data_IF_306055199408
#
_entry.id   IF_306055199408
#
_cell.length_a   1.000
_cell.length_b   1.000
_cell.length_c   1.000
_cell.angle_alpha   90.00
_cell.angle_beta   90.00
_cell.angle_gamma   90.00
#
_symmetry.space_group_name_H-M   'P 1'
#
loop_
_entity.id
_entity.type
_entity.pdbx_description
1 polymer ?
#
# COMPACT_ATOMS: atom_id res chain seq x y z
N UNK A 1 -41.24 -32.22 -49.60
CA UNK A 1 -40.23 -31.62 -48.32
C UNK A 1 -41.07 -30.06 -48.34
N UNK A 2 -41.36 -29.14 -46.89
CA UNK A 2 -41.08 -27.77 -47.43
C UNK A 2 -40.04 -27.59 -45.83
N UNK A 3 -38.63 -27.27 -46.20
CA UNK A 3 -37.90 -26.82 -45.13
C UNK A 3 -38.18 -25.39 -44.12
N UNK A 4 -38.16 -25.73 -43.61
CA UNK A 4 -38.41 -24.32 -42.11
C UNK A 4 -37.05 -23.83 -41.80
N UNK A 5 -36.49 -22.80 -42.31
CA UNK A 5 -35.44 -22.12 -41.77
C UNK A 5 -35.53 -21.11 -41.06
N UNK A 6 -35.41 -21.67 -39.55
CA UNK A 6 -35.49 -20.83 -38.46
C UNK A 6 -34.52 -19.90 -38.52
N UNK A 7 -34.28 -18.28 -38.54
CA UNK A 7 -33.75 -17.59 -38.04
C UNK A 7 -33.63 -17.39 -36.62
N UNK A 8 -32.40 -17.53 -36.09
CA UNK A 8 -31.58 -17.64 -34.64
C UNK A 8 -31.48 -16.25 -34.66
N UNK A 9 -32.60 -15.02 -34.11
CA UNK A 9 -32.34 -13.46 -34.06
C UNK A 9 -31.41 -13.70 -32.57
N UNK A 10 -30.03 -13.67 -32.98
CA UNK A 10 -28.95 -13.45 -31.56
C UNK A 10 -29.48 -12.25 -30.56
N UNK A 11 -29.66 -12.75 -29.61
CA UNK A 11 -30.27 -11.77 -28.55
C UNK A 11 -28.90 -10.93 -28.10
N UNK A 12 -28.67 -9.63 -28.44
CA UNK A 12 -27.82 -8.42 -27.92
C UNK A 12 -27.94 -8.77 -26.72
N UNK A 13 -26.28 -8.93 -26.36
CA UNK A 13 -25.94 -8.82 -25.25
C UNK A 13 -25.86 -7.61 -24.16
N UNK A 14 -27.15 -7.25 -23.39
CA UNK A 14 -26.78 -6.28 -23.41
C UNK A 14 -25.69 -5.78 -21.82
N UNK A 15 -24.60 -4.77 -21.75
CA UNK A 15 -23.27 -4.76 -21.34
C UNK A 15 -23.61 -5.07 -19.87
N UNK A 16 -23.11 -6.37 -19.09
CA UNK A 16 -23.53 -6.48 -17.42
C UNK A 16 -22.27 -5.33 -16.89
N UNK A 17 -22.89 -4.49 -15.79
CA UNK A 17 -22.27 -3.22 -15.04
C UNK A 17 -20.45 -3.80 -14.69
N UNK A 18 -20.27 -4.67 -15.11
CA UNK A 18 -18.90 -5.71 -14.75
C UNK A 18 -17.84 -5.92 -16.10
N UNK A 19 -18.43 -5.34 -17.07
CA UNK A 19 -18.08 -5.63 -18.69
C UNK A 19 -17.45 -4.67 -18.63
N UNK A 20 -16.09 -4.88 -19.20
CA UNK A 20 -14.78 -3.98 -19.29
C UNK A 20 -15.60 -2.87 -20.78
N UNK A 21 -15.22 -1.53 -20.23
CA UNK A 21 -15.70 -0.63 -21.69
C UNK A 21 -14.63 -0.92 -23.19
N UNK A 22 -15.53 -1.19 -24.01
CA UNK A 22 -15.19 -1.43 -25.60
C UNK A 22 -14.79 -0.72 -25.89
N UNK A 23 -12.70 -0.77 -25.82
CA UNK A 23 -11.76 -0.04 -26.94
C UNK A 23 -11.79 -0.32 -27.82
N UNK A 24 -12.32 0.37 -28.82
CA UNK A 24 -12.26 0.16 -29.92
C UNK A 24 -11.19 0.05 -30.58
N UNK A 25 -10.76 -1.04 -30.71
CA UNK A 25 -8.88 -0.81 -30.81
C UNK A 25 -8.39 -1.36 -32.56
N UNK A 26 -8.73 -0.50 -33.18
CA UNK A 26 -8.63 0.09 -34.43
C UNK A 26 -8.05 1.17 -34.58
N UNK A 27 -6.77 1.11 -35.44
CA UNK A 27 -5.81 2.04 -35.68
C UNK A 27 -6.16 2.93 -36.85
N UNK A 28 -7.18 3.38 -36.93
CA UNK A 28 -7.50 4.48 -37.94
C UNK A 28 -6.57 5.95 -37.38
N UNK A 29 -5.77 6.67 -38.10
CA UNK A 29 -4.96 7.37 -37.92
C UNK A 29 -5.40 8.71 -36.63
N UNK A 30 -4.49 9.59 -36.31
CA UNK A 30 -4.63 10.70 -35.50
C UNK A 30 -5.51 11.48 -35.41
N UNK A 31 -7.04 11.34 -35.67
CA UNK A 31 -7.24 13.34 -35.75
C UNK A 31 -7.43 13.01 -34.03
N UNK A 32 -6.79 14.32 -34.02
CA UNK A 32 -6.80 14.98 -32.70
C UNK A 32 -8.62 16.05 -33.02
N UNK A 33 -8.75 16.38 -31.58
CA UNK A 33 -9.99 17.18 -31.65
C UNK A 33 -11.25 17.08 -30.25
N UNK A 34 -10.83 17.10 -29.30
CA UNK A 34 -11.75 17.09 -28.40
C UNK A 34 -11.27 17.05 -26.51
N UNK A 35 -10.36 17.45 -26.59
CA UNK A 35 -10.22 18.12 -25.03
C UNK A 35 -10.46 19.64 -24.47
N UNK A 36 -11.94 19.73 -24.66
CA UNK A 36 -12.33 21.07 -23.92
C UNK A 36 -12.25 20.90 -22.12
N UNK A 37 -11.59 21.76 -21.41
CA UNK A 37 -10.80 21.91 -20.31
C UNK A 37 -12.06 21.30 -19.62
N UNK A 38 -12.24 20.38 -19.03
CA UNK A 38 -13.55 20.24 -17.66
C UNK A 38 -12.44 20.62 -16.36
N UNK A 39 -12.39 21.89 -15.92
CA UNK A 39 -11.59 22.33 -14.69
C UNK A 39 -12.74 21.58 -13.57
N UNK A 40 -12.14 20.03 -13.18
CA UNK A 40 -12.38 19.43 -11.86
C UNK A 40 -12.92 20.49 -10.55
N UNK A 41 -12.76 21.73 -9.81
CA UNK A 41 -12.69 22.41 -9.42
C UNK A 41 -13.66 23.20 -9.08
N UNK A 42 -14.51 23.52 -10.20
CA UNK A 42 -15.50 24.42 -10.70
C UNK A 42 -17.09 24.28 -9.23
N UNK A 43 -16.57 24.16 -8.41
CA UNK A 43 -18.48 24.15 -7.13
C UNK A 43 -19.64 24.82 -7.88
N UNK A 44 -20.25 24.46 -7.85
CA UNK A 44 -21.73 25.11 -8.54
C UNK A 44 -22.38 26.42 -7.35
N UNK A 45 -22.03 27.47 -7.62
CA UNK A 45 -22.89 28.45 -6.75
C UNK A 45 -23.97 28.69 -6.81
N UNK A 46 -25.28 28.87 -5.83
CA UNK A 46 -27.33 28.62 -6.48
C UNK A 46 -27.14 30.03 -6.02
N UNK A 47 -27.91 30.66 -7.39
CA UNK A 47 -28.23 31.90 -7.52
C UNK A 47 -28.97 31.76 -6.42
N UNK A 48 -29.05 33.20 -5.55
CA UNK A 48 -29.68 33.51 -4.17
C UNK A 48 -30.45 34.81 -5.06
N UNK A 49 -31.74 34.12 -4.70
CA UNK A 49 -32.93 34.85 -5.39
C UNK A 49 -33.09 36.64 -4.93
N UNK A 50 -32.69 37.09 -5.57
CA UNK A 50 -33.27 39.09 -5.38
C UNK A 50 -34.01 39.71 -5.31
N UNK A 51 -34.96 39.34 -3.89
CA UNK A 51 -36.28 39.91 -4.35
C UNK A 51 -36.01 41.65 -4.04
N UNK A 52 -36.77 42.23 -5.01
CA UNK A 52 -37.09 44.02 -5.24
C UNK A 52 -36.44 44.91 -5.19
N UNK A 53 -36.19 45.54 -6.56
CA UNK A 53 -36.34 46.73 -6.85
C UNK A 53 -34.89 47.97 -6.84
N UNK A 54 -35.41 48.67 -7.76
CA UNK A 54 -34.59 50.26 -8.32
C UNK A 54 -33.33 50.40 -8.32
N UNK A 55 -33.18 51.52 -9.51
CA UNK A 55 -31.95 52.07 -9.68
C UNK A 55 -31.80 53.22 -9.37
N UNK A 56 -30.74 53.74 -8.68
CA UNK A 56 -29.46 54.88 -9.29
C UNK A 56 -27.87 55.02 -8.92
N UNK A 57 -27.92 55.52 -10.50
CA UNK A 57 -26.05 55.85 -10.22
C UNK A 57 -24.98 56.32 -9.19
N UNK A 58 -24.21 55.72 -9.69
CA UNK A 58 -22.51 56.23 -9.05
C UNK A 58 -22.22 56.25 -7.86
N UNK A 59 -20.65 55.79 -8.01
CA UNK A 59 -19.16 55.86 -7.14
C UNK A 59 -19.34 56.50 -6.12
N UNK A 60 -18.98 55.49 -5.00
CA UNK A 60 -17.63 56.20 -4.02
C UNK A 60 -17.38 54.73 -3.48
N UNK A 61 -15.38 55.13 -3.11
CA UNK A 61 -14.64 54.79 -2.30
C UNK A 61 -14.78 55.16 -0.67
N UNK A 62 -15.37 54.09 0.78
CA UNK A 62 -15.64 54.32 1.12
C UNK A 62 -15.54 53.23 2.67
N UNK A 63 -13.80 52.88 3.01
CA UNK A 63 -13.80 52.44 4.47
C UNK A 63 -15.01 51.66 5.04
N UNK A 64 -14.36 49.96 5.95
CA UNK A 64 -14.53 50.00 6.25
C UNK A 64 -16.21 49.68 7.75
N UNK A 65 -16.45 48.33 7.83
CA UNK A 65 -17.09 48.27 9.21
C UNK A 65 -17.32 46.74 9.32
N UNK A 66 -17.25 46.18 10.66
CA UNK A 66 -17.07 44.90 10.94
C UNK A 66 -18.54 43.99 10.82
N UNK A 67 -18.73 43.04 10.25
CA UNK A 67 -19.87 42.05 10.99
C UNK A 67 -19.27 40.79 12.03
N UNK A 68 -19.80 40.55 12.77
CA UNK A 68 -19.53 39.18 13.39
C UNK A 68 -20.58 38.54 12.84
N UNK A 69 -19.84 37.14 12.11
CA UNK A 69 -20.79 35.93 11.36
C UNK A 69 -20.58 34.45 12.89
N UNK A 70 -21.78 34.68 13.39
CA UNK A 70 -21.79 33.95 14.54
C UNK A 70 -21.28 32.33 14.81
N UNK A 71 -20.61 31.80 15.70
CA UNK A 71 -20.45 30.88 16.02
C UNK A 71 -21.21 29.58 15.48
N UNK A 72 -20.97 28.82 14.51
CA UNK A 72 -21.84 28.04 13.62
C UNK A 72 -21.45 26.21 14.61
N UNK A 73 -21.72 25.86 15.45
CA UNK A 73 -21.57 24.29 15.85
C UNK A 73 -21.55 23.74 14.26
N UNK A 74 -20.97 22.61 14.52
CA UNK A 74 -21.22 21.55 13.52
C UNK A 74 -22.77 20.80 13.95
N UNK A 75 -23.50 20.60 12.84
CA UNK A 75 -24.60 19.75 12.31
C UNK A 75 -25.01 17.94 13.83
N UNK A 76 -24.94 18.49 14.47
CA UNK A 76 -25.18 17.20 15.57
C UNK A 76 -25.83 15.73 14.37
N UNK A 77 -25.51 15.17 14.28
CA UNK A 77 -25.72 13.84 13.56
C UNK A 77 -26.79 13.06 14.84
N UNK A 78 -28.03 12.64 14.31
CA UNK A 78 -28.86 11.92 15.35
C UNK A 78 -27.78 10.66 16.24
N UNK A 79 -27.69 10.28 17.75
CA UNK A 79 -27.37 9.61 18.01
C UNK A 79 -27.48 8.26 18.36
N UNK A 80 -27.00 7.77 16.50
CA UNK A 80 -27.01 5.92 16.77
C UNK A 80 -25.58 5.56 17.51
N UNK A 81 -25.16 5.54 19.09
CA UNK A 81 -24.24 5.09 19.41
C UNK A 81 -24.23 3.19 19.23
N UNK A 82 -23.02 2.61 18.87
CA UNK A 82 -22.39 1.82 18.41
C UNK A 82 -23.59 0.52 19.40
N UNK A 83 -23.90 -0.51 18.82
CA UNK A 83 -24.94 -1.46 19.65
C UNK A 83 -23.79 -2.04 20.88
N UNK A 84 -24.47 -1.84 22.03
CA UNK A 84 -23.25 -2.70 23.08
C UNK A 84 -23.39 -4.15 22.99
N UNK A 85 -22.54 -4.32 22.45
CA UNK A 85 -22.15 -6.04 21.97
C UNK A 85 -22.03 -6.72 23.78
N UNK A 86 -22.66 -7.94 24.30
CA UNK A 86 -22.97 -8.25 25.19
C UNK A 86 -22.06 -8.84 25.63
N UNK A 87 -21.32 -8.87 26.57
CA UNK A 87 -20.00 -9.27 27.16
C UNK A 87 -20.10 -10.69 27.55
N UNK A 88 -20.03 -11.42 26.54
CA UNK A 88 -19.84 -13.05 26.73
C UNK A 88 -18.77 -13.09 27.68
N UNK A 89 -19.00 -13.82 28.59
CA UNK A 89 -17.89 -13.92 29.77
C UNK A 89 -17.39 -15.82 28.93
N UNK A 90 -16.56 -15.77 28.39
CA UNK A 90 -15.66 -16.59 27.76
C UNK A 90 -14.49 -17.24 29.10
N UNK A 91 -15.41 -18.12 29.40
CA UNK A 91 -14.30 -19.15 30.69
C UNK A 91 -13.16 -19.93 30.55
N UNK A 92 -12.30 -18.92 30.74
CA UNK A 92 -11.10 -19.67 30.22
C UNK A 92 -10.43 -20.69 30.63
N UNK A 93 -11.04 -21.89 30.45
CA UNK A 93 -9.95 -23.10 30.63
C UNK A 93 -8.87 -23.47 30.49
N UNK A 94 -7.97 -23.47 30.57
CA UNK A 94 -6.47 -23.94 30.51
C UNK A 94 -6.18 -25.03 29.71
N UNK A 95 -6.18 -25.42 28.71
CA UNK A 95 -5.79 -26.69 27.82
C UNK A 95 -5.42 -26.27 26.49
N UNK A 96 -4.87 -26.71 25.29
CA UNK A 96 -3.55 -27.36 25.43
C UNK A 96 -2.68 -26.60 24.76
N UNK A 97 -0.87 -26.51 25.49
CA UNK A 97 -0.13 -25.62 24.46
C UNK A 97 0.46 -26.33 23.20
N UNK A 98 0.71 -25.60 21.84
CA UNK A 98 1.74 -26.16 20.85
C UNK A 98 3.09 -25.02 21.29
N UNK A 99 3.84 -25.49 20.64
CA UNK A 99 5.17 -25.02 20.09
C UNK A 99 6.20 -24.17 21.15
N UNK A 100 7.00 -24.52 21.07
CA UNK A 100 8.25 -23.76 22.22
C UNK A 100 9.11 -23.16 20.83
N UNK A 101 8.99 -21.66 20.92
CA UNK A 101 10.56 -20.66 20.43
C UNK A 101 11.40 -20.97 21.69
N UNK A 102 12.79 -21.90 20.72
CA UNK A 102 13.96 -22.06 21.80
C UNK A 102 14.13 -20.98 22.96
N UNK A 103 14.32 -21.00 24.30
CA UNK A 103 15.21 -20.10 25.21
C UNK A 103 16.89 -20.17 24.35
N UNK A 104 17.11 -19.00 23.81
CA UNK A 104 18.38 -18.79 23.64
C UNK A 104 18.07 -17.50 23.15
N UNK A 105 18.12 -16.36 24.14
CA UNK A 105 17.86 -15.12 23.92
C UNK A 105 18.92 -14.18 24.00
N UNK A 106 19.76 -14.44 22.85
CA UNK A 106 21.00 -13.70 22.37
C UNK A 106 19.88 -12.09 22.17
N UNK A 107 20.74 -10.73 22.64
CA UNK A 107 19.82 -9.83 22.25
C UNK A 107 20.35 -9.25 21.50
N UNK A 108 19.68 -9.12 20.02
CA UNK A 108 19.63 -8.99 18.63
C UNK A 108 20.31 -8.00 18.22
N UNK A 109 21.59 -8.07 18.28
CA UNK A 109 22.52 -7.11 17.91
C UNK A 109 22.37 -6.38 16.74
N UNK A 110 22.02 -5.38 16.10
CA UNK A 110 22.06 -4.47 14.86
C UNK A 110 23.59 -5.26 14.12
N UNK A 111 24.41 -4.87 14.58
CA UNK A 111 25.66 -5.39 13.82
C UNK A 111 25.60 -6.65 13.38
N UNK A 112 25.18 -7.50 14.02
CA UNK A 112 25.06 -8.80 13.45
C UNK A 112 23.83 -9.09 12.42
N UNK A 113 23.34 -8.61 12.80
CA UNK A 113 22.14 -8.15 11.17
C UNK A 113 22.45 -7.23 10.36
N UNK A 114 23.32 -7.06 10.40
CA UNK A 114 23.58 -5.87 9.35
C UNK A 114 24.95 -6.80 8.62
N UNK A 115 26.00 -7.26 9.76
CA UNK A 115 26.95 -8.22 9.13
C UNK A 115 26.06 -9.54 8.30
N UNK A 116 25.61 -10.23 8.79
CA UNK A 116 24.37 -11.76 8.31
C UNK A 116 24.06 -10.88 6.69
N UNK A 117 23.32 -9.87 6.69
CA UNK A 117 22.91 -9.14 5.46
C UNK A 117 24.11 -8.83 4.84
N UNK A 118 25.24 -8.56 5.04
CA UNK A 118 26.53 -8.45 4.22
C UNK A 118 26.65 -9.32 3.81
N UNK A 119 27.37 -10.45 4.23
CA UNK A 119 27.62 -11.76 4.17
C UNK A 119 26.76 -12.63 2.70
N UNK A 120 25.46 -11.88 3.08
CA UNK A 120 24.41 -12.63 2.05
C UNK A 120 24.32 -11.90 0.65
N UNK A 121 24.62 -10.58 0.64
CA UNK A 121 24.72 -9.30 -0.09
C UNK A 121 26.35 -9.74 -1.26
N UNK A 122 27.31 -10.62 -0.22
CA UNK A 122 28.54 -10.88 -0.92
C UNK A 122 28.35 -12.18 -1.92
N UNK A 123 27.57 -12.87 -0.82
CA UNK A 123 27.10 -14.50 -1.89
C UNK A 123 26.39 -14.04 -2.93
N UNK A 124 25.80 -13.32 -3.34
CA UNK A 124 25.08 -13.07 -4.16
C UNK A 124 25.66 -11.83 -5.24
N UNK A 125 25.76 -11.10 -4.92
CA UNK A 125 26.32 -10.44 -5.97
C UNK A 125 28.09 -10.30 -6.39
N UNK A 126 28.79 -11.07 -5.09
CA UNK A 126 30.02 -11.05 -5.51
C UNK A 126 31.31 -9.75 -5.36
N UNK A 127 31.65 -9.32 -5.41
CA UNK A 127 32.79 -8.04 -5.63
C UNK A 127 32.88 -6.96 -6.63
N UNK A 128 31.76 -7.57 -7.64
CA UNK A 128 31.47 -6.13 -8.32
C UNK A 128 30.49 -5.11 -8.30
N UNK A 129 30.94 -3.81 -8.92
CA UNK A 129 29.89 -2.38 -8.50
C UNK A 129 28.42 -3.04 -9.41
N UNK A 130 27.89 -3.45 -8.49
CA UNK A 130 26.11 -4.08 -8.62
C UNK A 130 25.09 -2.70 -8.11
N UNK A 131 24.78 -2.19 -9.13
CA UNK A 131 23.68 -0.79 -8.96
C UNK A 131 23.21 -0.97 -7.39
N UNK A 132 22.27 -2.40 -7.73
CA UNK A 132 21.22 -3.30 -7.18
C UNK A 132 22.21 -3.52 -5.78
N UNK A 133 23.20 -4.23 -5.67
CA UNK A 133 23.77 -4.18 -4.73
C UNK A 133 24.32 -2.98 -3.29
N UNK A 134 24.20 -1.91 -4.32
CA UNK A 134 24.45 -0.35 -3.61
C UNK A 134 23.05 -0.01 -3.13
N UNK A 135 21.81 0.04 -3.71
CA UNK A 135 20.27 -0.06 -3.63
C UNK A 135 19.79 -1.04 -2.35
N UNK A 136 20.53 -2.25 -2.70
CA UNK A 136 19.96 -3.08 -1.14
C UNK A 136 20.49 -2.29 0.19
N UNK A 137 22.22 -2.29 0.18
CA UNK A 137 23.01 -1.78 0.84
C UNK A 137 22.40 -0.04 1.49
N UNK A 138 21.83 0.36 0.40
CA UNK A 138 21.12 1.74 0.69
C UNK A 138 19.85 1.67 1.86
N UNK A 139 19.14 0.47 1.44
CA UNK A 139 17.51 0.28 2.29
C UNK A 139 18.03 -0.65 3.36
N UNK A 140 18.92 -1.14 3.79
CA UNK A 140 19.58 -1.81 4.92
C UNK A 140 20.19 -0.48 5.91
N UNK A 141 21.01 0.26 5.63
CA UNK A 141 21.32 1.53 5.92
C UNK A 141 20.01 2.02 6.52
N UNK A 142 19.02 2.83 6.00
CA UNK A 142 17.84 2.91 6.48
C UNK A 142 17.19 2.53 7.74
N UNK A 143 16.95 1.02 7.13
CA UNK A 143 16.48 -0.30 8.51
C UNK A 143 17.30 0.21 9.54
N UNK A 144 18.84 -0.19 9.93
CA UNK A 144 19.63 0.20 10.97
C UNK A 144 19.73 1.90 11.47
N UNK A 145 19.16 2.82 10.68
CA UNK A 145 18.51 4.59 11.02
C UNK A 145 17.31 4.11 11.71
N UNK A 146 16.54 3.15 11.52
CA UNK A 146 15.43 3.04 12.18
C UNK A 146 15.11 2.42 13.26
N UNK A 147 16.21 0.89 13.29
CA UNK A 147 16.54 0.49 14.59
C UNK A 147 16.62 1.59 15.41
N UNK A 148 17.87 2.07 15.18
CA UNK A 148 18.82 2.78 16.30
C UNK A 148 17.76 4.12 17.00
N UNK A 149 16.92 4.86 15.99
CA UNK A 149 15.62 5.44 16.27
C UNK A 149 14.90 5.07 16.53
N UNK A 150 15.01 3.87 17.25
CA UNK A 150 13.59 3.19 18.21
C UNK A 150 12.55 2.66 17.51
N UNK A 151 12.36 2.76 16.21
CA UNK A 151 10.99 2.23 15.93
C UNK A 151 10.47 0.77 15.53
N UNK A 152 11.29 -0.04 16.25
CA UNK A 152 11.48 -1.60 16.11
C UNK A 152 11.13 -2.18 17.33
N UNK A 153 9.64 -2.68 17.41
CA UNK A 153 9.33 -3.25 18.73
C UNK A 153 10.44 -4.37 18.68
N UNK A 154 10.66 -4.98 19.93
CA UNK A 154 10.99 -6.04 20.47
C UNK A 154 10.93 -7.56 19.55
N UNK A 155 9.43 -7.81 19.36
CA UNK A 155 9.10 -8.63 18.21
C UNK A 155 9.82 -8.52 17.36
N UNK A 156 10.01 -7.23 16.70
CA UNK A 156 10.08 -6.99 14.84
C UNK A 156 11.64 -7.44 14.87
N UNK A 157 12.50 -6.77 16.03
CA UNK A 157 14.12 -7.02 16.13
C UNK A 157 14.07 -8.33 15.56
N UNK A 158 13.80 -9.27 16.63
CA UNK A 158 13.67 -10.84 16.40
C UNK A 158 13.38 -11.18 15.61
N UNK A 159 12.13 -11.37 15.00
CA UNK A 159 11.67 -11.46 13.74
C UNK A 159 12.47 -11.15 12.47
N UNK A 160 13.56 -10.05 12.66
CA UNK A 160 14.04 -9.76 11.51
C UNK A 160 16.17 -10.42 11.70
N UNK A 161 16.04 -10.21 13.01
CA UNK A 161 17.53 -11.38 12.86
C UNK A 161 16.72 -12.93 13.17
N UNK A 162 16.19 -13.41 13.01
CA UNK A 162 15.69 -14.61 12.60
C UNK A 162 15.70 -14.96 11.25
N UNK A 163 14.78 -13.57 10.47
CA UNK A 163 15.11 -13.97 9.03
C UNK A 163 16.25 -13.51 8.22
N UNK A 164 17.35 -13.01 9.06
CA UNK A 164 18.97 -12.38 8.48
C UNK A 164 19.48 -14.11 8.61
N UNK A 165 18.82 -15.04 9.85
CA UNK A 165 19.68 -16.69 10.30
C UNK A 165 19.05 -17.48 9.08
N UNK A 166 17.73 -17.38 9.12
CA UNK A 166 17.17 -18.15 7.86
C UNK A 166 18.01 -18.05 6.08
N UNK A 167 18.15 -16.98 5.88
CA UNK A 167 18.66 -16.02 4.52
C UNK A 167 20.36 -16.43 4.65
N UNK A 168 20.70 -16.79 6.06
CA UNK A 168 22.55 -17.09 6.00
C UNK A 168 22.32 -19.11 5.96
N UNK A 169 21.09 -19.42 6.69
CA UNK A 169 21.27 -20.98 6.56
C UNK A 169 20.64 -21.60 5.33
N UNK A 170 20.32 -20.98 3.81
CA UNK A 170 19.92 -21.31 2.94
C UNK A 170 18.61 -21.59 3.14
N UNK A 171 17.94 -21.57 3.85
CA UNK A 171 16.30 -21.28 4.60
C UNK A 171 15.33 -20.22 3.37
N UNK A 172 15.01 -20.39 2.07
CA UNK A 172 14.80 -19.29 1.84
C UNK A 172 13.28 -19.46 1.63
N UNK A 173 12.38 -20.65 2.21
CA UNK A 173 10.56 -20.47 2.87
C UNK A 173 10.55 -20.14 3.85
N UNK A 174 11.43 -20.50 4.66
CA UNK A 174 11.17 -19.53 6.10
C UNK A 174 10.90 -18.18 6.04
N UNK A 175 12.81 -17.91 5.09
CA UNK A 175 12.99 -16.57 5.14
C UNK A 175 11.85 -15.85 4.34
N UNK A 176 10.75 -16.27 3.16
CA UNK A 176 9.83 -15.47 3.07
C UNK A 176 8.18 -15.93 3.45
N UNK A 177 8.67 -16.94 4.35
CA UNK A 177 7.31 -16.46 5.76
C UNK A 177 7.45 -15.30 6.12
N UNK A 178 8.84 -15.08 7.21
CA UNK A 178 9.29 -14.26 8.35
C UNK A 178 8.99 -13.24 7.23
N UNK A 179 9.45 -13.11 6.26
CA UNK A 179 9.45 -11.57 5.26
C UNK A 179 7.93 -11.33 5.04
N UNK A 180 6.77 -12.17 4.58
CA UNK A 180 5.21 -12.02 5.08
C UNK A 180 4.92 -11.62 6.36
N UNK A 181 4.96 -12.06 7.38
CA UNK A 181 4.43 -12.08 8.53
C UNK A 181 4.85 -10.44 9.16
N UNK A 182 6.13 -10.24 8.81
CA UNK A 182 6.49 -8.90 8.99
C UNK A 182 5.76 -7.76 8.29
N UNK A 183 5.66 -7.85 7.11
CA UNK A 183 4.73 -7.35 5.96
C UNK A 183 3.34 -7.11 6.30
N UNK A 184 2.81 -7.73 7.09
CA UNK A 184 1.48 -8.35 7.62
C UNK A 184 1.11 -7.29 8.67
N UNK A 185 2.05 -7.79 9.71
CA UNK A 185 1.81 -7.59 11.37
C UNK A 185 2.64 -5.93 11.09
N UNK A 186 3.06 -5.74 10.77
CA UNK A 186 4.40 -4.30 10.70
C UNK A 186 4.83 -3.46 9.83
N UNK A 187 3.81 -3.27 8.68
CA UNK A 187 3.77 -3.01 7.16
C UNK A 187 4.37 -1.45 7.00
N UNK A 188 3.86 -0.71 8.03
CA UNK A 188 3.96 0.95 8.70
C UNK A 188 5.43 1.42 8.72
N UNK A 189 6.37 -0.15 9.59
CA UNK A 189 8.12 0.33 9.58
C UNK A 189 8.69 -0.77 8.71
N UNK A 190 8.13 -2.20 8.11
CA UNK A 190 8.73 -2.54 7.02
C UNK A 190 9.17 -1.96 5.87
N UNK A 191 8.23 -1.28 4.87
CA UNK A 191 7.77 -0.97 4.01
C UNK A 191 8.67 -0.50 3.28
N UNK A 192 9.50 0.72 3.81
CA UNK A 192 10.81 1.29 2.64
C UNK A 192 11.51 0.57 2.57
N UNK A 193 11.64 -0.37 3.42
CA UNK A 193 13.26 -1.25 3.39
C UNK A 193 12.96 -2.32 2.94
N UNK A 194 12.24 -3.08 3.49
CA UNK A 194 11.85 -4.32 3.29
C UNK A 194 12.07 -4.97 2.01
N UNK A 195 11.52 -4.16 0.67
CA UNK A 195 11.46 -4.87 -0.64
C UNK A 195 13.15 -4.78 -1.17
N UNK A 196 13.82 -4.17 -0.40
CA UNK A 196 15.27 -4.67 -0.81
C UNK A 196 15.69 -6.70 -0.46
N UNK A 197 14.81 -6.65 0.92
CA UNK A 197 15.25 -7.75 1.69
C UNK A 197 14.39 -9.06 0.58
N UNK A 198 12.92 -8.44 -0.36
CA UNK A 198 12.33 -9.33 -1.11
C UNK A 198 12.81 -9.83 -2.00
N UNK A 199 13.61 -8.23 -2.38
CA UNK A 199 14.66 -8.83 -3.75
C UNK A 199 16.22 -9.57 -4.02
N UNK A 200 17.10 -9.38 -2.31
CA UNK A 200 17.77 -10.28 -1.84
C UNK A 200 17.00 -12.06 -1.90
N UNK A 201 16.28 -12.13 -1.50
CA UNK A 201 15.60 -13.48 -1.14
C UNK A 201 14.98 -13.76 -2.39
N UNK A 202 15.14 -13.58 -3.05
CA UNK A 202 14.58 -13.48 -4.97
C UNK A 202 16.12 -14.11 -5.68
N UNK A 203 16.76 -13.17 -5.61
CA UNK A 203 18.29 -13.23 -6.33
C UNK A 203 19.03 -14.42 -5.91
N UNK A 204 18.61 -14.73 -4.48
CA UNK A 204 19.89 -16.13 -3.88
C UNK A 204 18.89 -17.19 -4.02
N UNK A 205 17.19 -17.05 -4.50
CA UNK A 205 16.50 -18.31 -5.17
C UNK A 205 16.87 -18.72 -6.12
N UNK A 206 17.30 -17.41 -7.15
CA UNK A 206 17.23 -17.86 -8.63
C UNK A 206 19.28 -18.38 -8.55
N UNK A 207 20.11 -17.85 -7.56
CA UNK A 207 21.54 -17.88 -7.39
C UNK A 207 22.16 -19.78 -8.10
N UNK A 208 21.30 -20.89 -7.16
CA UNK A 208 21.42 -22.05 -7.53
C UNK A 208 21.36 -22.42 -8.71
N UNK A 209 19.96 -21.77 -9.57
CA UNK A 209 19.43 -21.80 -10.98
C UNK A 209 20.43 -20.99 -11.86
N UNK A 210 21.10 -19.65 -11.27
CA UNK A 210 21.52 -18.77 -12.54
C UNK A 210 22.75 -19.06 -12.82
N UNK A 211 23.70 -20.08 -12.58
CA UNK A 211 25.28 -20.87 -12.78
C UNK A 211 24.81 -20.63 -14.54
N UNK A 212 23.87 -20.64 -15.09
CA UNK A 212 23.53 -20.86 -16.89
C UNK A 212 23.39 -18.94 -17.08
N UNK A 213 22.62 -18.25 -16.57
CA UNK A 213 22.02 -17.00 -16.84
C UNK A 213 22.82 -16.03 -16.00
N UNK A 214 23.24 -15.43 -16.28
CA UNK A 214 23.83 -13.40 -15.20
C UNK A 214 21.73 -12.61 -15.24
N UNK A 215 22.23 -12.30 -13.84
CA UNK A 215 21.55 -11.19 -14.00
C UNK A 215 21.56 -10.07 -14.47
#
# INVERSE_FOLDING_TARGET
MTENKKQVKLKELEPGWNDPPLFSYESHEAHCRQSKNVTLNKRVVFPISSCADNPNVENRSGSILSSRISSTSPPKFPGGGPPRIAALSSEISPTVPEEQCSENSDIPSLDGLLKNFSDILQQVYGQEDDKEAEEIKRRLAVMGKMWNEGKFNTLVQEKLFKLSLALKEDRLEDGESLQRNLMVDHTNVCSLWMAAIRKLIYCKKESPNISNKSC
#
